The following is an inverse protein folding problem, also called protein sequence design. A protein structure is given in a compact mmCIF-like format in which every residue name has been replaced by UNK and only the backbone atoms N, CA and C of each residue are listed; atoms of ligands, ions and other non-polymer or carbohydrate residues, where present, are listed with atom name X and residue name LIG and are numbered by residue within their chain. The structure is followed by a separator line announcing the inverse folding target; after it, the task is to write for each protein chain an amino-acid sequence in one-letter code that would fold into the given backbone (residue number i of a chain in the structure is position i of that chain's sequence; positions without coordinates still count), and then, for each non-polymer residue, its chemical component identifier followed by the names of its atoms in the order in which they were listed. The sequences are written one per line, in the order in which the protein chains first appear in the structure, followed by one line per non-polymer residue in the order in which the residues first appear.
data_IF_113007474750
#
_entry.id   IF_113007474750
#
_cell.length_a   1.000
_cell.length_b   1.000
_cell.length_c   1.000
_cell.angle_alpha   90.00
_cell.angle_beta   90.00
_cell.angle_gamma   90.00
#
_symmetry.space_group_name_H-M   'P 1'
#
loop_
_entity.id
_entity.type
_entity.pdbx_description
1 polymer ?
#
# COMPACT_ATOMS: atom_id res chain seq x y z
N UNK A 1 -21.35 30.38 4.75
CA UNK A 1 -19.81 30.76 5.30
C UNK A 1 -19.45 30.80 6.59
N UNK A 2 -20.33 31.24 7.06
CA UNK A 2 -20.21 31.65 8.91
C UNK A 2 -20.42 29.79 9.71
N UNK A 3 -21.11 29.57 9.44
CA UNK A 3 -21.19 27.75 10.26
C UNK A 3 -20.16 27.08 9.96
N UNK A 4 -19.02 27.14 9.05
CA UNK A 4 -18.26 26.23 8.61
C UNK A 4 -17.48 26.82 9.43
N UNK A 5 -17.07 27.82 9.81
CA UNK A 5 -16.17 28.34 10.40
C UNK A 5 -16.14 28.16 11.89
N UNK A 6 -17.23 28.18 12.27
CA UNK A 6 -17.28 27.80 14.11
C UNK A 6 -17.16 26.38 14.29
N UNK A 7 -18.01 25.05 12.90
CA UNK A 7 -17.10 23.82 13.47
C UNK A 7 -15.18 23.55 13.33
N UNK A 8 -15.21 24.07 12.26
CA UNK A 8 -13.01 24.77 12.39
C UNK A 8 -12.57 24.92 13.79
N UNK A 9 -13.01 25.56 14.42
CA UNK A 9 -12.82 26.28 15.63
C UNK A 9 -13.00 25.03 16.77
N UNK A 10 -14.18 24.56 17.00
CA UNK A 10 -14.18 23.70 17.98
C UNK A 10 -13.32 22.04 17.53
N UNK A 11 -13.06 21.91 16.37
CA UNK A 11 -11.58 20.38 16.28
C UNK A 11 -10.72 20.96 17.08
N UNK A 12 -10.22 22.42 16.42
CA UNK A 12 -8.85 22.89 17.30
C UNK A 12 -9.48 22.74 18.59
N UNK A 13 -10.22 23.11 19.50
CA UNK A 13 -10.08 23.42 20.62
C UNK A 13 -10.16 21.50 21.25
N UNK A 14 -10.73 21.03 21.32
CA UNK A 14 -10.64 19.57 21.46
C UNK A 14 -8.91 18.93 21.23
N UNK A 15 -8.07 19.23 20.17
CA UNK A 15 -6.77 19.00 20.45
C UNK A 15 -5.87 19.41 21.33
N UNK A 16 -6.53 20.49 21.76
CA UNK A 16 -5.87 21.29 23.06
C UNK A 16 -5.52 20.69 24.17
N UNK A 17 -6.88 19.89 24.35
CA UNK A 17 -6.67 19.13 25.66
C UNK A 17 -5.87 17.82 26.08
N UNK A 18 -5.00 17.66 25.08
CA UNK A 18 -4.85 16.15 25.07
C UNK A 18 -2.91 16.29 25.05
N UNK A 19 -2.63 17.78 25.30
CA UNK A 19 -1.33 17.55 24.73
C UNK A 19 -0.71 17.88 26.19
N UNK A 20 -0.86 17.76 27.06
CA UNK A 20 -0.39 17.87 28.81
C UNK A 20 -0.32 16.21 28.74
N UNK A 21 0.90 15.92 27.95
CA UNK A 21 1.63 14.67 28.84
C UNK A 21 2.87 14.28 27.81
N UNK A 22 2.82 14.84 26.35
CA UNK A 22 4.38 13.90 26.09
C UNK A 22 5.66 14.64 26.06
N UNK A 23 6.59 14.02 26.41
CA UNK A 23 7.64 15.05 26.95
C UNK A 23 8.72 14.87 25.62
N UNK A 24 7.96 14.72 24.12
CA UNK A 24 9.04 15.00 22.51
C UNK A 24 7.91 15.14 21.35
N UNK A 25 7.01 16.42 22.24
CA UNK A 25 6.53 17.16 20.98
C UNK A 25 7.49 17.53 19.85
N UNK A 26 7.39 17.07 18.64
CA UNK A 26 8.18 17.57 17.79
C UNK A 26 8.11 19.38 18.04
N UNK A 27 9.29 19.90 18.03
CA UNK A 27 9.43 21.99 18.03
C UNK A 27 9.23 22.31 16.42
N UNK A 28 8.17 22.93 16.32
CA UNK A 28 8.21 23.51 15.29
C UNK A 28 9.02 24.13 14.45
N UNK A 29 9.03 23.71 13.27
CA UNK A 29 10.73 24.09 12.22
C UNK A 29 10.66 25.25 11.89
N UNK A 30 11.90 25.84 11.99
CA UNK A 30 12.33 27.30 11.53
C UNK A 30 11.56 27.88 10.83
N UNK A 31 10.55 29.36 10.59
CA UNK A 31 9.80 29.72 9.90
C UNK A 31 7.78 29.80 9.92
N UNK A 32 7.49 28.80 10.78
CA UNK A 32 6.61 28.35 11.46
C UNK A 32 5.96 28.51 12.69
N UNK A 33 5.05 29.72 13.17
CA UNK A 33 5.33 29.66 14.48
C UNK A 33 4.63 29.16 15.16
N UNK A 34 3.59 27.84 14.69
CA UNK A 34 2.90 27.05 15.76
C UNK A 34 2.61 26.00 14.39
N UNK A 35 2.23 24.63 14.96
CA UNK A 35 2.42 23.26 14.48
C UNK A 35 0.67 23.80 13.81
N UNK A 36 0.10 24.38 13.87
CA UNK A 36 -1.23 24.94 13.12
C UNK A 36 -0.38 25.76 11.84
N UNK A 37 -0.11 26.84 12.27
CA UNK A 37 0.64 26.94 10.99
C UNK A 37 1.37 26.00 9.83
N UNK A 38 1.99 25.13 10.74
CA UNK A 38 2.73 24.11 9.98
C UNK A 38 1.73 23.42 9.04
N UNK A 39 0.58 23.25 9.96
CA UNK A 39 -0.62 22.18 8.92
C UNK A 39 -1.47 22.71 7.82
N UNK A 40 -1.73 24.29 8.19
CA UNK A 40 -2.05 25.24 7.13
C UNK A 40 -0.94 25.28 6.20
N UNK A 41 0.32 25.37 6.20
CA UNK A 41 1.33 25.54 5.02
C UNK A 41 1.10 24.03 4.20
N UNK A 42 1.20 22.58 4.99
CA UNK A 42 1.14 21.99 4.38
C UNK A 42 -0.21 21.45 3.21
N UNK A 43 -1.25 21.61 4.28
CA UNK A 43 -3.08 21.34 3.61
C UNK A 43 -2.70 22.05 2.14
N UNK A 44 -1.98 23.12 2.32
CA UNK A 44 -2.12 24.80 0.99
C UNK A 44 -1.03 24.29 -0.07
N UNK A 45 -0.17 22.83 0.89
CA UNK A 45 1.21 22.88 -0.29
C UNK A 45 2.08 23.74 -0.32
N UNK A 46 2.01 24.30 1.00
CA UNK A 46 3.32 25.61 1.06
C UNK A 46 4.73 24.99 1.71
N UNK A 47 4.43 23.51 1.71
CA UNK A 47 5.71 22.60 2.65
C UNK A 47 5.62 21.70 1.47
N UNK A 48 7.08 21.83 1.08
CA UNK A 48 7.49 20.74 0.83
C UNK A 48 7.91 19.74 1.64
N UNK A 49 7.86 18.35 1.65
CA UNK A 49 8.26 17.52 2.51
C UNK A 49 9.44 17.13 1.90
N UNK A 50 10.74 17.55 2.34
CA UNK A 50 11.88 16.83 2.22
C UNK A 50 12.02 15.25 2.32
N UNK A 51 11.80 14.84 0.96
CA UNK A 51 11.79 13.67 1.35
C UNK A 51 13.79 13.20 1.06
N UNK A 52 14.68 13.31 2.49
CA UNK A 52 15.67 13.02 1.92
C UNK A 52 15.98 11.80 1.30
N UNK A 53 16.23 11.62 -0.09
CA UNK A 53 16.76 11.28 -1.21
C UNK A 53 17.30 9.99 -0.04
N UNK A 54 16.74 9.09 -0.02
CA UNK A 54 17.28 7.80 0.85
C UNK A 54 18.82 7.31 0.35
N UNK A 55 19.95 7.09 0.69
CA UNK A 55 21.15 6.51 -0.28
C UNK A 55 20.62 4.86 0.42
N UNK A 56 20.92 3.56 -0.79
CA UNK A 56 21.34 2.28 -0.25
C UNK A 56 22.02 2.18 0.18
N UNK A 57 22.41 1.48 1.68
CA UNK A 57 23.84 1.52 2.34
C UNK A 57 24.69 0.49 1.34
N UNK A 58 25.37 0.65 1.25
CA UNK A 58 26.86 0.12 1.05
C UNK A 58 26.80 -2.08 0.66
N UNK A 59 25.84 -2.10 2.45
CA UNK A 59 25.83 -3.45 2.72
C UNK A 59 24.65 -4.06 1.89
N UNK A 60 23.48 -3.12 1.71
CA UNK A 60 22.55 -3.81 0.67
C UNK A 60 22.60 -3.77 -0.69
N UNK A 61 21.97 -4.88 -1.14
CA UNK A 61 21.72 -5.14 -2.45
C UNK A 61 20.51 -4.61 -2.90
N UNK A 62 20.51 -3.51 -4.55
CA UNK A 62 19.40 -3.25 -4.90
C UNK A 62 19.22 -3.57 -6.32
N UNK A 63 17.90 -4.53 -6.29
CA UNK A 63 17.57 -4.35 -7.96
C UNK A 63 16.54 -3.28 -7.93
N UNK A 64 16.61 -2.33 -8.60
CA UNK A 64 15.59 -1.43 -9.67
C UNK A 64 14.88 -2.21 -10.60
N UNK A 65 13.52 -1.78 -10.66
CA UNK A 65 13.10 -2.07 -12.06
C UNK A 65 12.75 -2.95 -12.76
N UNK A 66 12.85 -4.00 -11.70
CA UNK A 66 12.38 -5.21 -12.76
C UNK A 66 11.33 -5.91 -12.96
N UNK A 67 11.25 -5.75 -14.42
CA UNK A 67 10.17 -6.09 -15.25
C UNK A 67 9.42 -7.02 -14.46
N UNK A 68 8.12 -7.22 -14.07
CA UNK A 68 7.33 -8.52 -13.79
C UNK A 68 6.62 -8.35 -14.60
N UNK A 69 5.70 -7.65 -15.28
CA UNK A 69 4.59 -7.64 -16.28
C UNK A 69 4.64 -6.77 -17.53
N UNK A 70 4.46 -7.08 -18.31
CA UNK A 70 4.15 -5.76 -19.80
C UNK A 70 2.70 -6.06 -19.66
N UNK A 71 1.79 -4.84 -20.34
CA UNK A 71 0.61 -4.86 -20.46
C UNK A 71 0.64 -3.88 -21.72
N UNK A 72 0.25 -4.12 -23.32
CA UNK A 72 0.91 -3.23 -24.23
C UNK A 72 1.86 -2.82 -24.23
N UNK A 73 1.96 -1.13 -24.06
CA UNK A 73 3.36 -0.43 -23.77
C UNK A 73 3.53 0.14 -22.25
N UNK A 74 3.00 -0.69 -21.39
CA UNK A 74 2.56 -0.61 -20.15
C UNK A 74 3.94 -1.88 -19.11
N UNK A 75 4.90 -1.22 -18.86
CA UNK A 75 6.02 -2.02 -18.28
C UNK A 75 5.83 -2.25 -16.53
N UNK A 76 5.19 -3.02 -16.23
CA UNK A 76 5.05 -2.88 -14.45
C UNK A 76 6.11 -3.41 -13.67
N UNK A 77 6.71 -2.35 -13.26
CA UNK A 77 8.10 -3.06 -12.33
C UNK A 77 8.04 -3.25 -11.37
N UNK A 78 8.95 -3.91 -10.41
CA UNK A 78 9.27 -4.13 -8.84
C UNK A 78 10.72 -3.69 -8.15
N UNK A 79 11.07 -3.40 -7.05
CA UNK A 79 12.49 -3.17 -6.43
C UNK A 79 12.41 -4.29 -5.53
N UNK A 80 13.73 -4.77 -5.57
CA UNK A 80 13.69 -5.48 -4.84
C UNK A 80 14.71 -4.90 -3.91
N UNK A 81 15.27 -5.19 -2.43
CA UNK A 81 16.45 -4.95 -1.47
C UNK A 81 16.63 -6.37 -0.79
N UNK A 82 17.54 -6.83 0.01
CA UNK A 82 18.06 -7.58 1.12
C UNK A 82 19.44 -7.22 1.34
N UNK A 83 20.22 -7.90 2.30
CA UNK A 83 21.35 -7.58 2.80
C UNK A 83 22.85 -8.73 2.28
N UNK A 84 23.27 -8.06 1.56
CA UNK A 84 24.26 -8.49 0.71
C UNK A 84 25.12 -9.79 1.72
N UNK A 85 25.28 -10.01 2.60
CA UNK A 85 25.97 -11.18 3.30
C UNK A 85 24.73 -12.15 3.39
N UNK A 86 23.37 -11.94 2.99
CA UNK A 86 22.68 -13.09 3.38
C UNK A 86 22.77 -14.53 2.83
N UNK A 87 22.84 -15.63 3.17
CA UNK A 87 23.61 -16.87 3.10
C UNK A 87 22.63 -17.92 3.27
N UNK A 88 21.32 -17.98 2.91
CA UNK A 88 20.15 -18.99 2.99
C UNK A 88 18.62 -18.23 2.38
N UNK A 89 17.86 -18.57 1.99
CA UNK A 89 16.47 -17.72 1.86
C UNK A 89 16.33 -17.16 2.86
N UNK A 90 15.34 -16.39 2.63
CA UNK A 90 14.89 -15.65 4.21
C UNK A 90 13.16 -15.00 3.44
N UNK A 91 12.45 -14.61 4.80
CA UNK A 91 11.14 -14.18 4.28
C UNK A 91 11.04 -12.71 3.46
N UNK A 92 10.20 -12.99 2.70
CA UNK A 92 10.14 -11.56 2.08
C UNK A 92 8.23 -10.70 2.56
N UNK A 93 9.02 -9.54 2.25
CA UNK A 93 7.84 -8.75 2.64
C UNK A 93 7.77 -7.85 1.43
N UNK A 94 6.51 -7.84 0.84
CA UNK A 94 6.25 -6.61 -0.26
C UNK A 94 5.56 -5.91 0.51
N UNK A 95 5.78 -4.56 -0.26
CA UNK A 95 4.97 -3.32 0.43
C UNK A 95 4.28 -2.57 -0.98
N UNK A 96 2.99 -2.58 -0.78
CA UNK A 96 2.37 -1.68 -1.88
C UNK A 96 1.18 -0.32 -1.01
N UNK A 97 2.39 0.46 -2.16
CA UNK A 97 1.89 1.95 -1.94
C UNK A 97 0.21 1.99 -1.68
N UNK A 98 -0.04 3.18 -1.07
CA UNK A 98 -1.61 3.97 -1.20
C UNK A 98 -1.87 5.18 -1.72
N UNK A 99 -2.41 5.25 -2.92
CA UNK A 99 -2.88 6.43 -3.55
C UNK A 99 -4.10 7.08 -4.11
N UNK A 100 -5.47 6.25 -3.36
CA UNK A 100 -6.46 5.66 -3.92
C UNK A 100 -6.23 5.18 -5.37
N UNK A 101 -5.32 4.07 -5.73
CA UNK A 101 -4.96 3.70 -7.20
C UNK A 101 -4.99 4.58 -8.07
N UNK A 102 -4.68 6.13 -7.99
CA UNK A 102 -5.09 7.19 -9.14
C UNK A 102 -3.42 7.04 -9.37
N UNK A 103 -2.69 7.13 -8.34
CA UNK A 103 -1.10 7.42 -9.06
C UNK A 103 0.01 7.07 -8.21
N UNK A 104 0.80 7.53 -7.80
CA UNK A 104 1.97 6.75 -6.94
C UNK A 104 3.69 6.28 -7.37
N UNK A 105 4.32 5.64 -6.24
CA UNK A 105 6.10 5.85 -6.47
C UNK A 105 6.00 4.65 -5.75
N UNK A 106 6.48 3.50 -6.25
CA UNK A 106 6.97 2.01 -5.85
C UNK A 106 8.19 2.72 -4.46
N UNK A 107 8.93 3.87 -4.93
CA UNK A 107 9.90 4.74 -4.16
C UNK A 107 9.62 4.54 -2.68
N UNK A 108 8.59 4.82 -2.52
CA UNK A 108 7.99 5.77 -1.24
C UNK A 108 8.26 4.79 -0.03
N UNK A 109 8.39 3.76 -0.33
CA UNK A 109 8.85 2.82 0.60
C UNK A 109 10.38 1.73 1.20
N UNK A 110 11.07 2.64 0.00
CA UNK A 110 12.66 2.11 0.53
C UNK A 110 12.68 2.61 1.37
N UNK A 111 12.35 3.70 2.18
CA UNK A 111 13.18 3.50 3.58
C UNK A 111 12.99 1.99 4.53
N UNK A 112 11.49 1.54 4.28
CA UNK A 112 11.22 0.36 5.11
C UNK A 112 11.84 -0.47 4.17
N UNK A 113 11.92 -0.52 2.95
CA UNK A 113 12.48 -1.57 2.49
C UNK A 113 14.38 -2.21 2.81
N UNK A 114 14.72 -0.66 2.91
CA UNK A 114 16.52 -0.94 3.48
C UNK A 114 16.49 -1.05 5.11
N UNK A 115 15.45 -0.94 5.69
CA UNK A 115 15.75 -1.13 7.18
C UNK A 115 14.58 -2.67 7.55
N UNK A 116 13.82 -3.17 6.81
CA UNK A 116 13.49 -4.18 7.07
C UNK A 116 14.91 -5.33 6.20
N UNK A 117 15.39 -5.00 5.51
CA UNK A 117 16.52 -5.68 4.32
C UNK A 117 17.60 -5.82 5.25
N UNK A 118 17.99 -4.99 6.07
CA UNK A 118 19.71 -4.65 6.80
C UNK A 118 18.95 -5.76 8.69
N UNK A 119 17.28 -6.47 8.69
CA UNK A 119 17.16 -7.06 9.34
C UNK A 119 17.10 -8.43 9.17
N UNK A 120 17.36 -9.06 8.15
CA UNK A 120 17.53 -10.01 7.52
C UNK A 120 16.57 -10.47 6.31
N UNK A 121 15.64 -9.75 6.34
CA UNK A 121 14.92 -9.81 5.45
C UNK A 121 14.75 -9.75 3.85
N UNK A 122 14.19 -10.45 2.71
CA UNK A 122 13.61 -9.66 1.25
C UNK A 122 13.03 -8.88 1.30
N UNK A 123 12.97 -7.94 0.76
CA UNK A 123 11.59 -6.87 0.66
C UNK A 123 11.81 -6.17 -0.56
N UNK A 124 10.39 -6.27 -1.49
CA UNK A 124 10.00 -5.77 -2.45
C UNK A 124 8.75 -4.47 -2.12
N UNK A 125 9.14 -3.92 -3.70
CA UNK A 125 7.67 -2.83 -3.79
C UNK A 125 7.68 -3.30 -5.27
N UNK A 126 6.00 -2.53 -5.50
CA UNK A 126 5.83 -3.40 -6.86
C UNK A 126 4.88 -2.26 -7.42
N UNK A 127 4.49 -1.85 -8.71
CA UNK A 127 3.88 -1.19 -9.64
C UNK A 127 2.61 -1.69 -9.58
N UNK A 128 1.00 -1.24 -9.86
CA UNK A 128 0.51 -1.59 -10.52
C UNK A 128 -0.36 -0.46 -11.10
N UNK A 129 -1.53 -1.04 -12.05
CA UNK A 129 -2.09 -0.68 -13.27
C UNK A 129 -2.97 0.95 -12.09
N UNK A 130 -2.70 1.61 -12.40
CA UNK A 130 -3.77 3.18 -12.10
C UNK A 130 -5.67 2.89 -12.26
N UNK A 131 -6.14 3.96 -11.98
CA UNK A 131 -7.51 3.51 -11.93
C UNK A 131 -7.77 4.75 -13.29
N UNK A 132 -7.27 5.65 -13.84
CA UNK A 132 -7.46 5.97 -15.09
C UNK A 132 -6.64 5.10 -16.53
N UNK A 133 -5.52 4.19 -15.95
CA UNK A 133 -4.90 3.10 -17.19
C UNK A 133 -5.83 2.18 -17.10
N UNK A 134 -6.36 0.98 -15.92
CA UNK A 134 -6.89 0.59 -15.97
C UNK A 134 -8.13 0.22 -14.84
N UNK A 135 -9.37 -0.32 -14.94
CA UNK A 135 -10.66 -0.25 -14.17
C UNK A 135 -10.06 -1.80 -13.16
N UNK A 136 -10.88 -2.02 -12.20
CA UNK A 136 -10.97 -3.12 -11.60
C UNK A 136 -10.77 -4.13 -12.22
N UNK A 137 -10.60 -5.44 -12.53
CA UNK A 137 -9.95 -6.25 -11.40
C UNK A 137 -8.10 -5.61 -11.42
N UNK A 138 -8.22 -4.99 -12.52
CA UNK A 138 -6.87 -4.46 -13.07
C UNK A 138 -5.31 -4.57 -12.26
N UNK A 139 -5.66 -4.00 -10.99
CA UNK A 139 -4.68 -3.58 -10.20
C UNK A 139 -4.71 -4.51 -9.19
N UNK A 140 -5.68 -5.63 -8.77
CA UNK A 140 -5.43 -7.23 -8.02
C UNK A 140 -4.45 -7.94 -8.94
N UNK A 141 -5.11 -8.14 -9.95
CA UNK A 141 -4.20 -8.88 -11.37
C UNK A 141 -2.94 -8.79 -11.33
N UNK A 142 -2.96 -7.53 -11.30
CA UNK A 142 -1.04 -6.75 -11.63
C UNK A 142 -0.18 -7.51 -9.99
N UNK A 143 -0.74 -6.98 -8.77
CA UNK A 143 -0.41 -7.26 -7.53
C UNK A 143 -0.38 -8.87 -7.69
N UNK A 144 -1.42 -9.92 -8.01
CA UNK A 144 -1.19 -11.02 -7.52
C UNK A 144 0.51 -11.70 -8.65
N UNK A 145 0.44 -11.01 -10.05
CA UNK A 145 1.11 -10.86 -11.08
C UNK A 145 2.60 -11.25 -10.50
N UNK A 146 2.44 -10.27 -9.67
CA UNK A 146 4.13 -9.55 -8.70
C UNK A 146 4.28 -10.50 -8.02
N UNK A 147 3.47 -11.42 -7.23
CA UNK A 147 3.93 -12.07 -6.06
C UNK A 147 3.92 -13.22 -7.12
N UNK A 148 3.59 -13.64 -7.67
CA UNK A 148 3.69 -15.21 -8.57
C UNK A 148 5.22 -14.93 -9.24
N UNK A 149 5.53 -13.89 -10.12
CA UNK A 149 7.08 -13.50 -10.67
C UNK A 149 7.80 -13.33 -9.70
N UNK A 150 7.85 -12.97 -8.34
CA UNK A 150 8.26 -13.18 -6.67
C UNK A 150 9.15 -14.44 -6.56
N UNK A 151 7.49 -15.43 -6.41
CA UNK A 151 7.65 -17.04 -6.04
C UNK A 151 8.69 -17.64 -7.37
N UNK A 152 7.91 -17.55 -8.33
CA UNK A 152 8.82 -17.62 -9.68
C UNK A 152 10.48 -17.79 -9.30
N UNK A 153 10.93 -16.49 -9.14
CA UNK A 153 12.61 -16.35 -8.62
C UNK A 153 12.93 -16.05 -7.47
N UNK A 154 12.18 -16.71 -6.95
CA UNK A 154 12.37 -16.93 -5.61
C UNK A 154 14.25 -17.40 -4.89
N UNK A 155 14.74 -18.28 -5.51
CA UNK A 155 15.90 -18.82 -5.70
C UNK A 155 16.73 -17.64 -6.12
N UNK A 156 16.81 -17.32 -6.87
CA UNK A 156 18.09 -15.77 -7.49
C UNK A 156 18.04 -14.62 -6.49
N UNK A 157 16.48 -14.23 -5.97
CA UNK A 157 16.51 -13.36 -4.79
C UNK A 157 16.56 -13.89 -3.42
N UNK A 158 17.29 -14.91 -3.44
CA UNK A 158 17.26 -15.52 -1.73
C UNK A 158 15.95 -15.56 -0.60
N UNK A 159 14.23 -15.27 -1.87
CA UNK A 159 13.37 -15.77 -1.10
C UNK A 159 12.75 -16.91 -0.48
N UNK A 160 12.27 -17.06 0.69
CA UNK A 160 11.63 -17.82 1.02
C UNK A 160 10.06 -17.99 0.60
N UNK A 161 9.77 -18.95 -0.82
CA UNK A 161 8.29 -18.69 -1.28
C UNK A 161 7.25 -18.86 -0.38
N UNK A 162 7.18 -19.53 0.69
CA UNK A 162 6.52 -20.29 1.52
C UNK A 162 6.59 -18.96 2.80
N UNK A 163 7.09 -18.03 2.60
CA UNK A 163 6.73 -16.68 4.02
C UNK A 163 7.41 -15.38 3.67
N UNK A 164 5.84 -15.02 3.15
CA UNK A 164 5.61 -13.96 2.31
C UNK A 164 4.30 -12.79 3.41
N UNK A 165 4.67 -12.16 3.58
CA UNK A 165 4.02 -10.98 4.44
C UNK A 165 3.37 -9.80 3.29
N UNK A 166 2.54 -9.18 3.08
CA UNK A 166 2.24 -8.15 2.25
C UNK A 166 2.01 -7.28 3.37
N UNK A 167 2.20 -5.59 2.91
CA UNK A 167 2.18 -4.50 3.74
C UNK A 167 1.51 -3.55 2.91
N UNK A 168 0.55 -2.87 3.60
CA UNK A 168 0.23 -1.98 2.48
C UNK A 168 -0.93 -0.88 3.14
N UNK A 169 -0.63 0.21 2.63
CA UNK A 169 -1.26 1.60 3.26
C UNK A 169 -2.42 2.14 2.23
N UNK A 170 -3.72 2.55 2.93
CA UNK A 170 -4.95 3.11 2.36
C UNK A 170 -5.29 2.04 1.59
N UNK A 171 -5.01 2.53 -0.51
CA UNK A 171 -5.15 1.58 -1.19
C UNK A 171 -4.44 0.06 -1.73
N UNK A 172 -3.15 0.38 -1.20
CA UNK A 172 -2.34 -0.10 -1.10
C UNK A 172 -3.04 -1.46 0.23
N UNK A 173 -3.50 -1.20 1.22
CA UNK A 173 -3.67 -1.83 2.07
C UNK A 173 -5.26 -2.74 1.91
N UNK A 174 -5.76 -2.40 0.97
CA UNK A 174 -7.08 -2.71 0.35
C UNK A 174 -6.36 -3.59 -0.68
N UNK A 175 -5.40 -3.28 -1.45
CA UNK A 175 -4.78 -4.15 -2.28
C UNK A 175 -4.01 -5.72 -1.45
N UNK A 176 -3.39 -5.49 -0.35
CA UNK A 176 -2.96 -6.55 0.48
C UNK A 176 -3.82 -7.87 1.11
N UNK A 177 -4.83 -6.69 1.77
CA UNK A 177 -6.33 -7.72 1.64
C UNK A 177 -6.79 -8.50 0.56
N UNK A 178 -6.99 -8.24 -0.79
CA UNK A 178 -7.52 -8.35 -1.43
C UNK A 178 -6.44 -9.44 -1.91
N UNK A 179 -5.40 -9.25 -2.21
CA UNK A 179 -4.11 -10.40 -3.01
C UNK A 179 -4.61 -11.56 -1.81
N UNK A 180 -4.57 -11.41 -0.58
CA UNK A 180 -4.42 -12.60 0.75
C UNK A 180 -5.85 -13.26 0.55
N UNK A 181 -6.93 -12.91 0.65
CA UNK A 181 -8.60 -13.32 0.92
C UNK A 181 -8.92 -13.64 -0.62
N UNK A 182 -8.33 -13.52 -1.59
CA UNK A 182 -9.06 -13.70 -2.91
C UNK A 182 -7.74 -14.73 -3.42
N UNK A 183 -6.85 -15.42 -2.91
CA UNK A 183 -5.94 -16.51 -3.65
C UNK A 183 -5.72 -17.49 -3.87
N UNK A 184 -7.27 -18.19 -4.12
CA UNK A 184 -8.23 -19.01 -4.77
C UNK A 184 -9.15 -18.48 -5.20
N UNK A 185 -9.44 -17.39 -5.72
CA UNK A 185 -10.44 -16.81 -6.46
C UNK A 185 -10.32 -16.91 -7.76
N UNK A 186 -10.26 -17.50 -8.76
CA UNK A 186 -10.39 -17.73 -10.43
C UNK A 186 -9.80 -16.96 -10.93
N UNK A 187 -10.95 -15.56 -10.74
CA UNK A 187 -11.32 -14.49 -11.04
C UNK A 187 -10.38 -13.49 -11.25
N UNK A 188 -9.67 -13.59 -10.09
CA UNK A 188 -8.45 -12.55 -10.10
C UNK A 188 -6.99 -13.35 -10.14
N UNK A 189 -6.82 -14.31 -10.74
CA UNK A 189 -5.92 -14.70 -10.72
C UNK A 189 -5.04 -14.73 -12.54
N UNK A 190 -5.72 -13.83 -13.24
CA UNK A 190 -5.24 -13.76 -14.45
C UNK A 190 -4.34 -12.56 -15.30
N UNK A 191 -4.00 -12.81 -15.92
CA UNK A 191 -3.07 -11.67 -16.58
C UNK A 191 -1.69 -11.99 -16.49
N UNK A 192 -1.33 -12.69 -16.21
CA UNK A 192 0.73 -13.09 -16.26
C UNK A 192 1.20 -14.25 -17.04
N UNK A 193 0.36 -14.71 -17.31
CA UNK A 193 0.83 -15.94 -18.04
C UNK A 193 1.84 -17.03 -17.35
N UNK A 194 1.88 -17.00 -15.83
CA UNK A 194 2.55 -17.89 -15.00
C UNK A 194 1.24 -18.85 -14.31
N UNK A 195 1.85 -20.23 -15.21
CA UNK A 195 0.99 -21.41 -14.81
C UNK A 195 1.81 -22.08 -13.40
N UNK A 196 1.40 -22.65 -12.31
CA UNK A 196 1.82 -23.70 -11.51
C UNK A 196 2.19 -22.95 -10.13
N UNK A 197 2.33 -21.57 -10.20
CA UNK A 197 2.44 -20.62 -8.87
C UNK A 197 1.06 -19.79 -8.89
N UNK A 198 0.40 -20.05 -7.33
CA UNK A 198 -0.16 -19.33 -6.64
C UNK A 198 -0.20 -18.09 -6.34
N UNK A 199 -0.75 -17.23 -5.63
CA UNK A 199 -0.62 -15.99 -5.66
C UNK A 199 -0.44 -16.21 -3.92
N UNK A 200 -0.99 -16.78 -3.36
CA UNK A 200 -0.82 -16.80 -1.72
C UNK A 200 0.02 -16.27 -1.06
N UNK A 201 -0.04 -15.77 0.23
CA UNK A 201 0.83 -15.16 1.02
C UNK A 201 0.51 -15.59 2.68
N UNK A 202 1.53 -15.23 3.29
CA UNK A 202 1.32 -16.01 4.90
C UNK A 202 1.04 -15.02 5.90
N UNK A 203 1.02 -13.47 5.80
CA UNK A 203 0.55 -12.03 6.60
C UNK A 203 0.51 -11.42 6.01
N UNK A 204 -0.90 -10.61 5.99
CA UNK A 204 -1.38 -9.03 6.37
C UNK A 204 -1.09 -8.09 7.23
N UNK A 205 -0.45 -7.03 6.68
CA UNK A 205 -0.58 -5.84 7.87
C UNK A 205 -1.14 -4.51 6.71
N UNK A 206 -2.24 -4.16 7.39
CA UNK A 206 -3.07 -3.16 6.66
C UNK A 206 -3.24 -2.07 7.47
N UNK A 207 -2.17 -0.88 6.44
CA UNK A 207 -2.46 0.39 7.58
C UNK A 207 -3.56 0.95 6.50
N UNK A 208 -4.97 1.31 7.56
CA UNK A 208 -5.75 1.59 7.10
C UNK A 208 -6.47 2.02 5.28
N UNK A 209 -6.43 0.27 5.31
CA UNK A 209 -6.92 0.25 3.63
C UNK A 209 -8.59 0.03 4.18
N UNK A 210 -9.40 0.43 3.06
CA UNK A 210 -11.02 0.40 3.05
C UNK A 210 -11.14 -1.30 2.56
N UNK A 211 -11.43 -1.82 3.73
CA UNK A 211 -11.93 -3.50 3.72
C UNK A 211 -13.52 -3.78 3.24
N UNK A 212 -14.43 -2.45 2.81
CA UNK A 212 -15.38 -2.90 2.23
C UNK A 212 -15.72 -1.37 1.38
N UNK A 213 -15.47 -1.74 0.33
CA UNK A 213 -16.13 -0.69 -0.70
C UNK A 213 -17.57 -0.17 -0.85
N UNK A 214 -18.60 -0.99 0.08
CA UNK A 214 -20.01 -0.96 0.39
C UNK A 214 -20.21 0.30 1.47
N UNK A 215 -19.26 0.47 1.76
CA UNK A 215 -18.99 1.46 3.58
C UNK A 215 -19.25 2.62 3.13
N UNK A 216 -20.77 3.31 3.54
CA UNK A 216 -21.09 4.58 3.31
C UNK A 216 -19.70 5.96 3.29
N UNK A 217 -19.48 5.68 3.90
CA UNK A 217 -18.31 7.11 4.39
C UNK A 217 -17.03 6.88 2.58
N UNK A 218 -17.12 5.47 2.00
CA UNK A 218 -16.71 4.58 1.19
C UNK A 218 -17.18 5.40 0.12
N UNK A 219 -18.23 5.35 -0.03
CA UNK A 219 -19.16 5.01 -1.08
C UNK A 219 -18.98 7.02 -1.69
N UNK A 220 -19.16 7.53 -0.52
CA UNK A 220 -19.03 9.40 -0.03
C UNK A 220 -18.07 9.98 -0.45
N UNK A 221 -16.45 9.05 -0.37
CA UNK A 221 -15.30 10.17 -0.65
C UNK A 221 -15.25 9.77 -2.05
N UNK A 222 -16.06 9.06 -2.73
CA UNK A 222 -16.23 8.66 -4.61
C UNK A 222 -14.80 8.08 -5.36
N UNK A 223 -13.68 8.05 -4.52
CA UNK A 223 -12.30 7.49 -4.53
C UNK A 223 -12.56 5.95 -5.73
N UNK A 224 -13.06 5.63 -4.94
CA UNK A 224 -13.80 4.21 -5.77
C UNK A 224 -14.70 4.25 -7.24
N UNK A 225 -15.15 5.32 -7.19
CA UNK A 225 -15.97 5.29 -8.30
C UNK A 225 -15.24 5.60 -9.55
N UNK A 226 -13.93 6.03 -9.45
CA UNK A 226 -12.85 6.33 -10.56
C UNK A 226 -11.98 4.94 -10.73
N UNK A 227 -11.67 4.16 -9.70
CA UNK A 227 -11.69 2.51 -9.42
C UNK A 227 -12.39 1.80 -10.33
N UNK A 228 -13.18 1.56 -9.72
CA UNK A 228 -14.65 0.42 -10.39
C UNK A 228 -15.17 1.38 -12.17
N UNK A 229 -14.66 2.59 -12.51
CA UNK A 229 -15.47 3.52 -13.57
C UNK A 229 -16.66 3.62 -13.54
N UNK A 230 -17.24 3.15 -12.44
CA UNK A 230 -19.04 3.26 -12.16
C UNK A 230 -19.35 3.69 -10.33
N UNK A 231 -20.15 4.96 -10.35
CA UNK A 231 -20.77 5.33 -9.49
C UNK A 231 -21.13 3.89 -8.62
N UNK A 232 -21.49 4.06 -7.48
CA UNK A 232 -22.07 3.08 -6.22
C UNK A 232 -23.34 2.63 -6.94
N UNK A 233 -24.50 3.37 -7.18
CA UNK A 233 -25.50 3.34 -7.10
C UNK A 233 -25.40 2.50 -8.87
N UNK A 234 -24.67 2.79 -10.03
CA UNK A 234 -24.80 1.78 -11.03
C UNK A 234 -24.21 0.47 -11.33
N UNK A 235 -23.43 -0.02 -10.26
CA UNK A 235 -22.55 -0.70 -9.82
C UNK A 235 -22.35 -1.86 -9.13
N UNK A 236 -23.06 -1.60 -7.87
CA UNK A 236 -23.03 -2.12 -6.16
C UNK A 236 -22.53 -3.38 -6.46
N UNK A 237 -22.67 -4.33 -7.46
CA UNK A 237 -22.34 -5.43 -7.41
C UNK A 237 -20.94 -5.93 -7.69
N UNK A 238 -20.62 -4.83 -8.64
CA UNK A 238 -18.97 -4.66 -8.76
C UNK A 238 -17.84 -4.10 -7.08
N UNK A 239 -18.74 -3.19 -6.23
CA UNK A 239 -18.30 -2.74 -5.83
C UNK A 239 -18.17 -4.06 -4.47
N UNK A 240 -19.55 -4.75 -4.57
CA UNK A 240 -19.65 -5.78 -3.43
C UNK A 240 -18.42 -7.20 -3.82
N UNK A 241 -17.96 -7.36 -4.96
CA UNK A 241 -17.23 -8.33 -5.50
C UNK A 241 -15.79 -7.46 -5.32
N UNK A 242 -15.48 -6.14 -5.44
CA UNK A 242 -14.32 -5.56 -4.70
C UNK A 242 -13.91 -5.39 -3.42
N UNK A 243 -14.66 -5.48 -2.71
CA UNK A 243 -14.34 -5.26 -1.18
C UNK A 243 -14.02 -7.05 -0.47
N UNK A 244 -12.83 -6.76 0.05
CA UNK A 244 -11.95 -7.87 0.47
C UNK A 244 -12.79 -8.72 1.62
N UNK A 245 -13.86 -7.64 2.46
CA UNK A 245 -14.41 -8.32 3.72
C UNK A 245 -15.07 -9.53 2.94
N UNK A 246 -16.07 -9.64 2.16
CA UNK A 246 -16.94 -10.54 1.27
C UNK A 246 -15.56 -12.19 0.56
N UNK A 247 -14.66 -11.95 0.47
CA UNK A 247 -13.66 -13.46 0.86
C UNK A 247 -13.61 -13.83 1.90
N UNK A 248 -13.19 -13.58 3.32
CA UNK A 248 -12.47 -13.91 4.34
C UNK A 248 -13.47 -15.37 4.53
N UNK A 249 -12.00 -16.51 4.57
CA UNK A 249 -12.39 -17.65 5.19
C UNK A 249 -11.56 -17.68 6.51
N UNK A 250 -12.11 -18.55 6.74
CA UNK A 250 -11.14 -19.37 8.64
C UNK A 250 -9.32 -19.77 8.18
N UNK A 251 -9.36 -20.00 6.44
CA UNK A 251 -7.84 -20.19 5.86
C UNK A 251 -7.36 -19.08 5.22
N UNK A 252 -7.54 -18.23 5.63
CA UNK A 252 -7.41 -16.62 5.53
C UNK A 252 -5.76 -16.28 6.17
N UNK A 253 -4.67 -15.44 5.81
CA UNK A 253 -3.57 -15.31 6.93
C UNK A 253 -4.21 -15.17 7.81
N UNK A 254 -3.21 -14.87 9.15
CA UNK A 254 -3.46 -13.81 9.80
C UNK A 254 -2.94 -12.14 9.53
N UNK A 255 -3.96 -11.68 9.66
CA UNK A 255 -3.97 -10.43 9.22
C UNK A 255 -3.90 -8.88 10.64
N UNK A 256 -2.80 -7.65 10.84
CA UNK A 256 -2.46 -7.26 11.35
C UNK A 256 -3.04 -5.57 11.22
N UNK A 257 -4.53 -4.93 11.74
CA UNK A 257 -4.54 -3.83 11.15
C UNK A 257 -4.47 -2.74 12.06
N UNK A 258 -3.75 -1.94 11.04
CA UNK A 258 -3.27 -0.52 11.97
C UNK A 258 -4.38 0.73 11.48
N UNK A 259 -4.90 1.29 12.36
CA UNK A 259 -6.38 2.46 12.00
C UNK A 259 -6.25 3.71 13.02
N UNK A 260 -5.89 4.70 12.54
CA UNK A 260 -6.31 5.98 13.46
C UNK A 260 -7.21 6.18 13.73
N UNK A 261 -7.66 6.86 14.99
CA UNK A 261 -8.74 7.46 15.65
C UNK A 261 -8.93 8.98 15.47
#
# INVERSE_FOLDING_TARGET
MLNKLIIIIAIISVQILSIYGQKNVPTVPDGYRSMTTLKIAYVFGRLDLIEEKRVVPNNIKKYSNLVYKKVGNRSLKLDLCYAKNLKKTAPLLVFIYGEAWKYGNKDKYLGYLIDFAKKGYVTASLEYRYSKEAKFPAAINDVKCAVKWLKLNAEKYHINPDQIAVIGGSSGGYLAMMLAYTSDVAEFESGCNIEGVNSRVQAVVDLYGPPDLTDKQVIEATQADVFIGKPYNQASGIYKQASPINYLTKDDPPTLIFHGT
#
